data_IF_327604656907
#
_entry.id   IF_327604656907
#
_cell.length_a   1.000
_cell.length_b   1.000
_cell.length_c   1.000
_cell.angle_alpha   90.00
_cell.angle_beta   90.00
_cell.angle_gamma   90.00
#
_symmetry.space_group_name_H-M   'P 1'
#
loop_
_entity.id
_entity.type
_entity.pdbx_description
1 polymer ?
#
# COMPACT_ATOMS: atom_id res chain seq x y z
N UNK A 1 59.85 -72.79 37.61
CA UNK A 1 60.58 -72.26 35.98
C UNK A 1 59.18 -71.63 35.36
N UNK A 2 58.68 -70.65 36.17
CA UNK A 2 57.11 -70.48 35.62
C UNK A 2 57.27 -68.77 34.33
N UNK A 3 56.71 -69.38 32.98
CA UNK A 3 56.97 -68.01 32.01
C UNK A 3 55.62 -67.21 32.57
N UNK A 4 55.31 -65.48 32.33
CA UNK A 4 54.64 -65.00 32.77
C UNK A 4 53.53 -64.87 31.45
N UNK A 5 52.67 -64.91 31.41
CA UNK A 5 51.60 -64.80 30.24
C UNK A 5 51.57 -63.34 29.99
N UNK A 6 51.67 -63.02 28.46
CA UNK A 6 51.71 -61.21 28.23
C UNK A 6 49.80 -61.11 27.93
N UNK A 7 49.16 -60.25 28.28
CA UNK A 7 48.49 -59.72 27.98
C UNK A 7 48.22 -58.48 27.20
N UNK A 8 47.50 -58.94 26.00
CA UNK A 8 47.61 -58.16 24.60
C UNK A 8 46.26 -57.46 24.29
N UNK A 9 44.94 -57.72 24.96
CA UNK A 9 43.83 -57.46 24.66
C UNK A 9 42.90 -56.52 24.65
N UNK A 10 43.89 -55.39 25.37
CA UNK A 10 42.83 -54.25 26.01
C UNK A 10 43.08 -53.22 25.57
N UNK A 11 43.78 -52.97 24.14
CA UNK A 11 43.99 -51.82 23.67
C UNK A 11 43.21 -51.35 22.15
N UNK A 12 42.33 -52.57 21.85
CA UNK A 12 41.72 -52.58 20.37
C UNK A 12 40.06 -51.85 20.50
N UNK A 13 39.55 -52.37 21.87
CA UNK A 13 38.66 -51.96 22.51
C UNK A 13 38.07 -50.48 22.70
N UNK A 14 38.48 -50.00 23.20
CA UNK A 14 38.35 -48.41 23.45
C UNK A 14 38.53 -47.66 22.29
N UNK A 15 39.58 -48.01 21.47
CA UNK A 15 39.84 -46.88 20.22
C UNK A 15 37.90 -46.81 19.32
N UNK A 16 37.58 -48.31 19.40
CA UNK A 16 36.54 -48.45 18.20
C UNK A 16 35.21 -47.59 19.15
N UNK A 17 34.99 -47.32 20.31
CA UNK A 17 33.90 -46.34 20.88
C UNK A 17 33.90 -45.34 20.80
N UNK A 18 35.14 -44.50 20.95
CA UNK A 18 35.50 -42.69 20.57
C UNK A 18 34.94 -42.44 19.15
N UNK A 19 35.07 -43.15 18.39
CA UNK A 19 34.79 -42.99 16.85
C UNK A 19 33.42 -42.89 16.79
N UNK A 20 32.40 -44.00 16.88
CA UNK A 20 31.19 -43.92 16.92
C UNK A 20 30.58 -42.99 17.89
N UNK A 21 30.98 -42.35 19.02
CA UNK A 21 30.42 -40.85 19.87
C UNK A 21 30.43 -39.71 19.18
N UNK A 22 31.59 -39.55 18.62
CA UNK A 22 32.13 -38.55 17.31
C UNK A 22 31.48 -38.05 16.41
N UNK A 23 31.09 -39.33 15.82
CA UNK A 23 30.36 -39.28 14.55
C UNK A 23 28.95 -38.95 14.87
N UNK A 24 28.11 -38.99 16.15
CA UNK A 24 26.68 -39.36 16.46
C UNK A 24 26.90 -37.90 16.58
N UNK A 25 27.27 -37.02 17.19
CA UNK A 25 27.78 -35.48 17.71
C UNK A 25 27.59 -34.25 16.97
N UNK A 26 28.31 -35.08 15.29
CA UNK A 26 28.71 -34.30 14.14
C UNK A 26 27.30 -34.27 13.32
N UNK A 27 26.37 -35.52 13.06
CA UNK A 27 25.05 -35.12 12.79
C UNK A 27 23.91 -34.96 12.79
N UNK A 28 24.22 -34.35 14.61
CA UNK A 28 23.10 -33.82 15.00
C UNK A 28 22.99 -32.50 15.03
N UNK A 29 24.18 -32.16 14.96
CA UNK A 29 24.36 -30.60 14.43
C UNK A 29 24.51 -30.03 13.48
N UNK A 30 24.31 -30.61 12.20
CA UNK A 30 23.76 -30.29 10.68
C UNK A 30 22.37 -30.76 10.99
N UNK A 31 21.71 -31.40 11.95
CA UNK A 31 20.37 -30.99 11.17
C UNK A 31 19.41 -30.10 11.79
N UNK A 32 20.26 -29.32 12.97
CA UNK A 32 19.80 -27.99 13.74
C UNK A 32 19.73 -26.74 13.06
N UNK A 33 20.38 -26.62 12.24
CA UNK A 33 21.28 -25.15 11.40
C UNK A 33 20.03 -25.52 10.22
N UNK A 34 19.30 -26.14 9.67
CA UNK A 34 18.23 -25.96 8.49
C UNK A 34 17.06 -26.01 8.61
N UNK A 35 16.27 -25.39 10.04
CA UNK A 35 15.10 -25.11 10.37
C UNK A 35 14.74 -23.86 10.87
N UNK A 36 15.49 -22.41 10.22
CA UNK A 36 15.08 -21.68 10.19
C UNK A 36 15.10 -20.67 9.62
N UNK A 37 14.39 -20.81 8.03
CA UNK A 37 13.45 -19.66 7.19
C UNK A 37 12.24 -20.21 6.56
N UNK A 38 11.55 -20.15 7.63
CA UNK A 38 10.00 -19.93 7.57
C UNK A 38 10.44 -18.16 7.14
N UNK A 39 10.22 -17.87 5.68
CA UNK A 39 9.60 -16.78 5.69
C UNK A 39 8.25 -16.31 6.05
N UNK A 40 8.28 -15.55 7.75
CA UNK A 40 7.15 -15.00 7.96
C UNK A 40 6.15 -14.65 6.61
N UNK A 41 5.40 -14.89 6.50
CA UNK A 41 3.92 -14.60 5.56
C UNK A 41 3.64 -13.11 6.54
N UNK A 42 4.04 -12.00 6.17
CA UNK A 42 3.60 -11.05 6.63
C UNK A 42 1.60 -10.91 6.70
N UNK A 43 0.99 -11.45 7.57
CA UNK A 43 -0.52 -11.30 7.40
C UNK A 43 -0.90 -9.56 6.98
N UNK A 44 -0.10 -8.95 6.35
CA UNK A 44 -0.45 -7.94 5.49
C UNK A 44 -0.68 -7.68 3.97
N UNK A 45 -0.27 -9.10 3.83
CA UNK A 45 -0.84 -8.75 2.19
C UNK A 45 -1.81 -9.56 1.53
N UNK A 46 -2.86 -9.76 2.15
CA UNK A 46 -4.54 -10.07 1.96
C UNK A 46 -5.08 -8.70 1.16
N UNK A 47 -5.70 -9.31 -0.26
CA UNK A 47 -6.68 -8.23 -0.92
C UNK A 47 -7.67 -8.03 0.17
N UNK A 48 -8.38 -6.67 -0.02
CA UNK A 48 -9.33 -6.13 1.13
C UNK A 48 -10.86 -6.18 -0.35
N UNK A 49 -11.90 -6.64 0.20
CA UNK A 49 -13.08 -6.62 -0.46
C UNK A 49 -14.42 -5.66 0.37
N UNK A 50 -14.69 -4.68 -0.04
CA UNK A 50 -16.10 -4.00 0.31
C UNK A 50 -16.69 -3.32 -0.68
N UNK A 51 -18.00 -3.74 -0.38
CA UNK A 51 -18.96 -3.41 -1.55
C UNK A 51 -18.63 -4.11 -2.57
N UNK A 52 -18.55 -5.49 -2.96
CA UNK A 52 -18.22 -6.12 -3.52
C UNK A 52 -16.90 -6.03 -4.70
N UNK A 53 -16.47 -4.75 -3.99
CA UNK A 53 -15.00 -4.31 -4.78
C UNK A 53 -14.31 -4.91 -4.14
N UNK A 54 -13.21 -5.70 -5.09
CA UNK A 54 -11.83 -5.85 -4.58
C UNK A 54 -10.63 -5.37 -4.63
N UNK A 55 -9.82 -4.85 -3.97
CA UNK A 55 -8.95 -4.28 -3.58
C UNK A 55 -7.77 -4.94 -3.38
N UNK A 56 -6.55 -5.33 -4.60
CA UNK A 56 -5.38 -6.23 -4.43
C UNK A 56 -4.55 -5.35 -3.37
N UNK A 57 -3.97 -6.00 -2.76
CA UNK A 57 -3.02 -5.72 -1.17
C UNK A 57 -1.64 -4.63 -2.30
N UNK A 58 -1.29 -4.97 -2.85
CA UNK A 58 -0.66 -4.21 -4.01
C UNK A 58 -0.49 -3.69 -4.91
N UNK A 59 0.19 -2.66 -5.17
CA UNK A 59 -0.05 -1.60 -6.70
C UNK A 59 1.15 -0.99 -6.99
N UNK A 60 1.22 -1.24 -8.01
CA UNK A 60 2.56 -0.23 -8.81
C UNK A 60 2.22 0.67 -9.79
N UNK A 61 3.14 2.46 -8.75
CA UNK A 61 2.67 3.83 -9.73
C UNK A 61 4.41 3.58 -9.89
N UNK A 62 4.55 3.84 -11.24
CA UNK A 62 6.00 4.30 -11.82
C UNK A 62 7.06 2.85 -11.59
N UNK A 63 8.14 2.86 -11.15
CA UNK A 63 8.62 1.69 -10.66
C UNK A 63 8.76 1.13 -9.22
N UNK A 64 8.10 2.12 -8.60
CA UNK A 64 7.54 1.84 -7.05
C UNK A 64 6.21 0.72 -6.84
N UNK A 65 6.87 -0.12 -5.85
CA UNK A 65 5.73 -1.08 -5.40
C UNK A 65 4.91 -0.73 -3.85
N UNK A 66 3.80 -0.58 -3.85
CA UNK A 66 3.15 0.11 -2.71
C UNK A 66 1.71 -0.98 -2.22
N UNK A 67 1.84 -0.57 -1.09
CA UNK A 67 0.96 -1.31 -0.03
C UNK A 67 -0.28 -0.80 0.16
N UNK A 68 -1.15 -1.67 -0.08
CA UNK A 68 -2.95 -1.16 0.46
C UNK A 68 -3.15 -0.69 1.69
N UNK A 69 -2.65 0.74 2.11
CA UNK A 69 -3.00 1.12 3.62
C UNK A 69 -4.60 0.52 4.09
N UNK A 70 -5.88 1.26 3.27
CA UNK A 70 -6.93 1.29 3.91
C UNK A 70 -8.20 1.05 2.33
N UNK A 71 -9.39 0.61 2.90
CA UNK A 71 -10.22 0.60 2.02
C UNK A 71 -11.57 1.45 2.44
N UNK A 72 -12.13 2.08 1.76
CA UNK A 72 -13.14 3.11 2.91
C UNK A 72 -14.38 3.69 1.31
N UNK A 73 -15.54 3.57 1.99
CA UNK A 73 -16.65 3.82 1.30
C UNK A 73 -17.19 5.08 1.20
N UNK A 74 -17.76 5.99 0.21
CA UNK A 74 -18.41 7.37 -0.43
C UNK A 74 -19.32 6.80 -0.26
N UNK A 75 -20.12 7.39 0.77
CA UNK A 75 -21.71 7.25 0.73
C UNK A 75 -22.20 8.89 0.90
N UNK A 76 -23.51 9.29 0.27
CA UNK A 76 -24.05 10.75 0.22
C UNK A 76 -25.14 10.43 0.36
N UNK A 77 -26.01 10.48 1.98
CA UNK A 77 -27.67 10.17 2.39
C UNK A 77 -27.74 8.88 2.34
N UNK A 78 -28.01 8.32 1.03
CA UNK A 78 -28.75 6.57 0.90
C UNK A 78 -27.79 5.76 -0.14
N UNK A 79 -27.05 7.23 -0.56
CA UNK A 79 -26.29 6.79 -2.41
C UNK A 79 -24.78 6.23 -2.04
N UNK A 80 -24.09 4.86 -2.26
CA UNK A 80 -22.92 4.38 -2.04
C UNK A 80 -22.48 5.20 -3.47
N UNK A 81 -21.92 5.69 -3.26
CA UNK A 81 -20.91 6.74 -4.56
C UNK A 81 -19.71 5.70 -5.49
N UNK A 82 -18.73 5.29 -4.34
CA UNK A 82 -17.50 4.83 -4.77
C UNK A 82 -17.42 4.48 -3.14
N UNK A 83 -16.33 3.30 -3.93
CA UNK A 83 -15.41 2.67 -2.88
C UNK A 83 -13.52 3.33 -3.18
N UNK A 84 -12.88 4.02 -2.36
CA UNK A 84 -11.94 3.85 -2.46
C UNK A 84 -10.98 3.09 -1.67
N UNK A 85 -9.45 3.31 -2.11
CA UNK A 85 -8.18 2.55 -1.44
C UNK A 85 -7.44 3.28 -1.54
N UNK A 86 -6.48 3.64 -0.38
CA UNK A 86 -5.39 4.66 -0.72
C UNK A 86 -3.79 3.28 -0.44
N UNK A 87 -3.27 3.77 -1.42
CA UNK A 87 -2.00 2.88 -1.72
C UNK A 87 -0.55 3.63 -1.46
N UNK A 88 0.14 3.23 -0.20
CA UNK A 88 1.53 3.90 0.58
C UNK A 88 2.58 2.81 -0.06
N UNK A 89 3.88 3.81 0.05
CA UNK A 89 5.00 3.16 0.58
C UNK A 89 5.31 2.11 1.90
N UNK A 90 4.51 2.94 2.86
CA UNK A 90 4.77 2.36 3.89
C UNK A 90 3.48 2.17 4.57
N UNK A 91 2.30 1.64 5.62
CA UNK A 91 1.22 1.91 5.92
C UNK A 91 1.12 2.53 6.91
N UNK A 92 0.36 3.54 7.67
CA UNK A 92 0.18 5.11 8.24
C UNK A 92 -1.40 5.21 8.56
N UNK A 93 -1.43 4.89 10.27
CA UNK A 93 -2.92 5.38 11.03
C UNK A 93 -2.92 6.84 10.72
N UNK A 94 -2.62 7.44 10.35
CA UNK A 94 -2.82 9.30 10.38
C UNK A 94 -2.71 9.63 9.10
N UNK A 95 -3.74 10.66 9.11
CA UNK A 95 -3.92 11.58 7.61
C UNK A 95 -2.03 12.42 7.36
N UNK A 96 -1.40 13.20 8.63
CA UNK A 96 -0.13 13.63 8.62
C UNK A 96 0.70 12.52 8.57
N UNK A 97 1.17 11.14 8.93
CA UNK A 97 2.30 10.61 9.05
C UNK A 97 1.79 10.26 7.42
N UNK A 98 -0.10 10.36 6.18
CA UNK A 98 0.56 9.66 4.93
C UNK A 98 1.17 11.08 4.50
N UNK A 99 0.79 12.41 4.77
CA UNK A 99 1.25 13.18 4.27
C UNK A 99 2.96 13.91 4.14
N UNK A 100 3.12 13.59 5.19
CA UNK A 100 4.63 13.49 5.41
C UNK A 100 5.38 12.22 4.84
N UNK A 101 4.82 11.44 4.54
CA UNK A 101 5.61 10.12 3.36
C UNK A 101 6.26 10.69 1.90
N UNK A 102 7.73 10.53 1.61
CA UNK A 102 8.00 11.28 0.24
C UNK A 102 7.75 9.92 -0.25
N UNK A 103 7.55 9.85 -1.82
CA UNK A 103 7.58 8.94 -2.92
C UNK A 103 6.05 8.31 -3.61
N UNK A 104 6.02 7.96 -4.16
CA UNK A 104 4.50 7.68 -5.05
C UNK A 104 3.75 7.69 -3.87
N UNK A 105 2.29 7.46 -4.46
CA UNK A 105 1.23 7.48 -3.57
C UNK A 105 -0.01 6.91 -4.99
N UNK A 106 -1.26 6.41 -4.65
CA UNK A 106 -2.14 6.25 -5.09
C UNK A 106 -3.22 6.31 -4.51
N UNK A 107 -4.72 7.41 -5.02
CA UNK A 107 -5.72 6.90 -4.35
C UNK A 107 -6.60 5.99 -5.73
N UNK A 108 -7.14 4.96 -5.86
CA UNK A 108 -8.05 4.17 -6.39
C UNK A 108 -9.23 4.23 -5.73
N UNK A 109 -10.41 4.83 -7.22
CA UNK A 109 -11.65 4.83 -6.59
C UNK A 109 -12.28 3.75 -7.15
N UNK A 110 -13.78 2.64 -7.24
CA UNK A 110 -14.73 2.23 -8.03
C UNK A 110 -15.63 2.38 -7.73
N UNK A 111 -16.32 3.08 -9.01
CA UNK A 111 -17.15 3.77 -9.06
C UNK A 111 -18.81 2.53 -8.99
N UNK A 112 -19.95 3.63 -8.07
CA UNK A 112 -20.49 2.45 -7.64
C UNK A 112 -21.81 2.90 -8.01
N UNK A 113 -21.72 3.97 -8.60
CA UNK A 113 -23.30 4.87 -9.58
C UNK A 113 -22.11 5.37 -10.57
N UNK A 114 -23.37 5.47 -11.49
CA UNK A 114 -23.24 6.92 -12.62
C UNK A 114 -23.06 7.89 -11.82
N UNK A 115 -22.39 8.87 -12.65
CA UNK A 115 -22.42 10.33 -12.10
C UNK A 115 -21.39 11.41 -13.00
N UNK A 116 -22.03 12.40 -13.23
CA UNK A 116 -21.50 13.51 -14.45
C UNK A 116 -19.87 13.79 -13.86
N UNK A 117 -19.04 13.64 -14.82
CA UNK A 117 -17.53 14.25 -14.32
C UNK A 117 -17.59 15.83 -14.08
N UNK A 118 -18.29 16.39 -14.14
CA UNK A 118 -18.80 17.78 -13.83
C UNK A 118 -18.57 18.23 -12.28
N UNK A 119 -19.61 17.05 -11.49
CA UNK A 119 -19.16 17.50 -10.17
C UNK A 119 -18.38 16.74 -9.52
N UNK A 120 -17.59 15.23 -10.18
CA UNK A 120 -16.35 15.40 -9.84
C UNK A 120 -15.25 16.24 -9.73
N UNK A 121 -15.09 17.00 -10.99
CA UNK A 121 -14.37 18.24 -10.86
C UNK A 121 -14.49 19.30 -9.68
N UNK A 122 -16.20 19.92 -10.07
CA UNK A 122 -16.31 21.07 -8.93
C UNK A 122 -16.04 20.20 -7.03
N UNK A 123 -16.25 18.79 -7.29
CA UNK A 123 -15.89 18.17 -5.81
C UNK A 123 -14.45 18.47 -5.22
N UNK A 124 -13.61 17.45 -6.46
CA UNK A 124 -12.42 18.20 -6.01
C UNK A 124 -11.48 19.38 -6.13
N UNK A 125 -11.78 20.32 -7.03
CA UNK A 125 -11.54 21.53 -7.29
C UNK A 125 -11.81 22.16 -5.99
N UNK A 126 -12.77 22.04 -5.53
CA UNK A 126 -13.94 23.02 -4.51
C UNK A 126 -13.18 22.46 -3.28
N UNK A 127 -13.01 21.03 -2.84
CA UNK A 127 -11.97 20.32 -2.08
C UNK A 127 -10.72 21.03 -1.65
N UNK A 128 -10.20 21.09 -2.99
CA UNK A 128 -8.59 21.65 -2.60
C UNK A 128 -8.74 22.64 -1.75
N UNK A 129 -9.80 23.78 -2.90
CA UNK A 129 -9.59 25.37 -1.99
C UNK A 129 -10.44 25.55 -0.39
N UNK A 130 -11.17 24.77 0.05
CA UNK A 130 -11.90 25.05 1.01
C UNK A 130 -10.97 24.32 1.83
N UNK A 131 -9.72 23.91 1.92
CA UNK A 131 -8.86 23.04 3.19
C UNK A 131 -7.13 23.78 3.00
N UNK A 132 -7.26 24.28 1.83
CA UNK A 132 -5.84 24.75 1.81
C UNK A 132 -6.00 26.41 1.91
N UNK A 133 -4.69 26.88 2.23
CA UNK A 133 -4.76 28.22 2.34
C UNK A 133 -4.62 29.04 1.41
N UNK A 134 -5.41 30.58 1.19
CA UNK A 134 -5.39 31.18 0.22
C UNK A 134 -4.20 31.33 -0.69
N UNK A 135 -3.07 31.72 0.19
CA UNK A 135 -1.69 31.68 -0.70
C UNK A 135 -1.43 30.79 -1.99
N UNK A 136 -1.50 29.72 -0.85
CA UNK A 136 -1.18 28.21 -1.63
C UNK A 136 -1.66 28.07 -1.89
N UNK A 137 -2.69 27.80 -2.43
CA UNK A 137 -4.33 27.75 -3.64
C UNK A 137 -3.53 29.16 -4.70
N UNK A 138 -3.32 30.14 -4.50
CA UNK A 138 -2.99 31.01 -5.84
C UNK A 138 -1.90 31.03 -5.99
N UNK A 139 -0.70 30.07 -5.51
CA UNK A 139 0.43 29.89 -5.83
C UNK A 139 0.27 28.34 -7.05
N UNK A 140 -0.70 27.87 -6.65
CA UNK A 140 -0.90 26.14 -7.36
C UNK A 140 -2.37 26.53 -8.19
N UNK A 141 -2.87 27.51 -8.62
CA UNK A 141 -4.35 27.83 -9.07
C UNK A 141 -4.13 27.52 -10.83
N UNK A 142 -2.75 27.60 -11.91
CA UNK A 142 -3.03 27.07 -12.50
C UNK A 142 -3.03 25.05 -12.91
N UNK A 143 -2.59 24.78 -11.78
CA UNK A 143 -1.96 23.22 -11.86
C UNK A 143 -3.65 22.54 -11.51
N UNK A 144 -4.06 23.80 -10.44
CA UNK A 144 -5.66 23.10 -10.11
C UNK A 144 -6.75 22.94 -11.72
N UNK A 145 -6.12 24.10 -11.90
CA UNK A 145 -7.38 24.13 -13.33
C UNK A 145 -6.97 23.28 -14.42
N UNK A 146 -5.53 22.75 -14.91
CA UNK A 146 -4.95 21.98 -15.29
C UNK A 146 -5.91 20.34 -15.21
N UNK A 147 -5.54 20.35 -13.79
CA UNK A 147 -6.07 19.15 -13.06
C UNK A 147 -7.75 19.50 -13.34
N UNK A 148 -8.36 20.27 -12.92
CA UNK A 148 -10.16 20.37 -13.23
C UNK A 148 -10.47 19.80 -14.53
N UNK A 149 -9.69 21.00 -15.90
CA UNK A 149 -9.61 20.22 -17.11
C UNK A 149 -9.48 18.37 -17.42
N UNK A 150 -8.61 18.32 -16.71
CA UNK A 150 -8.30 16.57 -17.37
C UNK A 150 -9.60 15.95 -16.53
N UNK A 151 -10.07 16.22 -15.46
CA UNK A 151 -11.48 15.55 -14.65
C UNK A 151 -12.40 15.59 -15.59
N UNK A 152 -12.69 16.83 -16.09
CA UNK A 152 -13.92 16.84 -16.88
C UNK A 152 -13.71 16.48 -18.56
N UNK A 153 -12.60 16.02 -18.80
CA UNK A 153 -12.20 15.62 -20.41
C UNK A 153 -12.64 14.06 -20.50
N UNK A 154 -12.91 13.69 -19.18
CA UNK A 154 -13.37 12.06 -18.92
C UNK A 154 -14.95 11.49 -19.28
N UNK A 155 -15.81 12.93 -19.10
CA UNK A 155 -17.07 12.80 -19.56
C UNK A 155 -17.81 12.18 -18.31
N UNK A 156 -18.84 11.14 -18.41
CA UNK A 156 -19.40 10.75 -17.53
C UNK A 156 -19.25 9.76 -16.89
N UNK A 157 -18.41 9.39 -15.56
CA UNK A 157 -18.27 7.97 -15.23
C UNK A 157 -19.13 7.16 -14.95
N UNK A 158 -19.25 5.97 -15.38
CA UNK A 158 -19.77 4.80 -14.78
C UNK A 158 -20.13 3.86 -13.85
N UNK A 159 -21.20 3.58 -13.05
CA UNK A 159 -20.79 2.33 -12.14
C UNK A 159 -19.63 1.12 -12.77
N UNK A 160 -18.92 0.81 -11.99
CA UNK A 160 -17.40 -0.34 -12.38
C UNK A 160 -16.67 0.16 -13.04
N UNK A 161 -16.47 1.78 -13.07
CA UNK A 161 -15.31 2.37 -13.62
C UNK A 161 -14.03 2.14 -12.71
N UNK A 162 -12.96 2.20 -12.94
CA UNK A 162 -11.75 2.05 -12.54
C UNK A 162 -10.97 3.63 -12.22
N UNK A 163 -11.19 4.53 -11.57
CA UNK A 163 -10.36 5.76 -11.10
C UNK A 163 -8.77 5.80 -10.55
N UNK A 164 -8.23 5.95 -11.18
CA UNK A 164 -6.70 6.10 -10.16
C UNK A 164 -6.54 7.57 -10.44
N UNK A 165 -5.69 8.22 -9.26
CA UNK A 165 -5.09 9.14 -9.12
C UNK A 165 -3.61 9.22 -8.51
N UNK A 166 -2.86 9.28 -9.23
CA UNK A 166 -1.64 8.55 -8.90
C UNK A 166 -0.47 9.36 -8.91
N UNK A 167 0.65 9.56 -8.00
CA UNK A 167 1.35 10.80 -7.83
C UNK A 167 2.77 9.87 -7.84
N UNK A 168 3.48 10.06 -8.76
CA UNK A 168 5.57 10.03 -8.71
C UNK A 168 6.17 11.33 -8.74
N UNK A 169 7.02 11.77 -7.49
CA UNK A 169 8.07 12.96 -7.57
C UNK A 169 8.26 13.71 -8.69
N UNK A 170 8.86 12.96 -9.72
CA UNK A 170 9.35 12.99 -11.06
C UNK A 170 8.04 13.29 -11.85
N UNK A 171 7.19 12.80 -12.06
CA UNK A 171 5.87 13.17 -12.91
C UNK A 171 4.87 13.97 -12.53
N UNK A 172 4.44 13.77 -11.09
CA UNK A 172 3.23 15.07 -10.35
C UNK A 172 2.35 14.08 -10.32
N UNK A 173 1.31 14.26 -10.20
CA UNK A 173 -0.09 13.75 -10.30
C UNK A 173 -0.46 13.36 -11.92
N UNK A 174 -1.20 11.96 -12.00
CA UNK A 174 -1.43 11.74 -13.29
C UNK A 174 -3.03 10.71 -12.92
N UNK A 175 -3.72 10.95 -13.88
CA UNK A 175 -5.00 10.35 -13.57
C UNK A 175 -5.43 9.00 -14.50
N UNK A 176 -6.13 8.17 -14.79
CA UNK A 176 -6.60 6.84 -15.12
C UNK A 176 -7.52 6.71 -14.67
N UNK A 177 -8.47 6.36 -15.94
CA UNK A 177 -10.14 5.03 -16.12
C UNK A 177 -9.77 4.18 -17.11
N UNK A 178 -9.63 3.35 -16.02
CA UNK A 178 -9.83 1.89 -16.40
C UNK A 178 -8.88 1.18 -17.32
N UNK A 179 -7.59 2.22 -16.45
CA UNK A 179 -5.94 1.56 -16.79
C UNK A 179 -5.37 2.54 -18.27
N UNK A 180 -6.33 3.75 -18.62
CA UNK A 180 -6.59 4.33 -19.86
C UNK A 180 -5.91 5.74 -19.11
N UNK A 181 -4.83 6.65 -19.33
CA UNK A 181 -4.15 7.81 -19.02
C UNK A 181 -5.42 8.99 -19.91
N UNK A 182 -5.75 9.72 -18.61
CA UNK A 182 -6.32 10.63 -18.81
C UNK A 182 -5.59 12.30 -18.93
N UNK A 183 -5.69 12.95 -19.58
CA UNK A 183 -4.99 14.17 -19.73
C UNK A 183 -3.65 14.21 -19.91
N UNK A 184 -2.99 15.26 -19.46
CA UNK A 184 -0.76 15.04 -19.19
C UNK A 184 -1.44 15.43 -17.80
N UNK A 185 -0.12 14.73 -17.21
CA UNK A 185 0.82 15.24 -15.53
C UNK A 185 0.10 16.00 -15.33
N UNK A 186 0.29 16.68 -13.91
CA UNK A 186 0.32 18.07 -13.24
C UNK A 186 1.18 17.91 -12.23
N UNK A 187 2.37 18.52 -12.32
CA UNK A 187 3.54 18.64 -11.40
C UNK A 187 3.01 18.71 -10.15
N UNK A 188 4.04 18.81 -9.22
CA UNK A 188 4.03 19.50 -7.70
C UNK A 188 3.38 18.39 -6.76
N UNK A 189 4.09 18.38 -5.57
CA UNK A 189 3.45 17.44 -4.19
C UNK A 189 2.59 17.93 -3.57
N UNK A 190 2.65 19.44 -3.71
CA UNK A 190 1.57 19.75 -2.78
C UNK A 190 0.01 20.37 -3.48
N UNK A 191 0.12 20.13 -4.73
CA UNK A 191 -1.39 19.73 -5.42
C UNK A 191 -1.72 18.66 -5.18
N UNK A 192 -1.18 17.71 -4.89
CA UNK A 192 -0.96 15.91 -4.47
C UNK A 192 -1.33 15.83 -3.06
N UNK A 193 -0.68 16.90 -2.43
CA UNK A 193 -0.97 16.53 -0.68
C UNK A 193 -2.63 17.18 -0.41
N UNK A 194 -2.80 18.22 -1.41
CA UNK A 194 -4.06 19.26 -0.96
C UNK A 194 -5.41 18.11 -1.61
N UNK A 195 -4.83 17.50 -2.53
CA UNK A 195 -5.90 16.64 -2.98
C UNK A 195 -6.29 15.77 -2.28
N UNK A 196 -4.86 14.70 -1.31
CA UNK A 196 -5.57 13.77 -0.22
C UNK A 196 -5.95 14.88 0.97
N UNK A 197 -5.30 15.61 0.99
CA UNK A 197 -6.44 16.43 2.58
C UNK A 197 -7.94 16.55 2.12
N UNK A 198 -8.58 16.44 1.23
CA UNK A 198 -10.00 15.88 0.83
C UNK A 198 -10.60 15.04 1.89
N UNK A 199 -9.84 13.49 1.62
CA UNK A 199 -9.99 12.50 1.66
C UNK A 199 -9.67 11.96 3.76
N UNK A 200 -8.50 12.43 3.98
CA UNK A 200 -7.70 12.15 4.86
C UNK A 200 -7.49 13.11 6.22
N UNK A 201 -7.62 14.36 5.50
CA UNK A 201 -7.19 15.64 5.98
C UNK A 201 -8.16 16.32 7.69
N UNK A 202 -7.84 16.68 8.27
CA UNK A 202 -8.43 16.52 9.74
C UNK A 202 -9.38 17.37 9.24
N UNK A 203 -9.95 18.24 8.21
CA UNK A 203 -11.48 18.38 7.84
C UNK A 203 -12.06 17.57 6.13
N UNK A 204 -11.82 16.20 6.71
CA UNK A 204 -12.27 15.37 5.46
C UNK A 204 -14.05 15.60 5.88
N UNK A 205 -14.30 15.42 4.55
CA UNK A 205 -15.47 15.50 4.67
C UNK A 205 -16.31 14.20 4.98
N UNK A 206 -15.66 13.20 4.90
CA UNK A 206 -16.16 11.39 5.03
C UNK A 206 -15.64 10.97 6.42
N UNK A 207 -15.56 11.03 8.00
CA UNK A 207 -15.08 10.52 8.78
C UNK A 207 -14.63 8.59 8.59
N UNK A 208 -16.12 8.22 8.10
CA UNK A 208 -16.07 7.08 7.53
C UNK A 208 -14.96 6.62 6.44
N UNK A 209 -15.43 6.93 5.13
CA UNK A 209 -14.11 6.75 4.42
C UNK A 209 -12.83 7.31 5.19
N UNK A 210 -12.01 8.53 5.24
CA UNK A 210 -11.09 8.72 5.79
C UNK A 210 -10.66 7.43 7.05
N UNK A 211 -11.35 7.20 8.25
CA UNK A 211 -11.31 5.66 8.69
C UNK A 211 -10.71 4.79 8.38
N UNK A 212 -12.01 4.74 6.92
CA UNK A 212 -11.10 3.21 6.08
C UNK A 212 -10.01 3.46 4.89
N UNK A 213 -9.75 4.85 5.20
CA UNK A 213 -8.05 4.42 4.04
C UNK A 213 -6.94 4.60 5.01
N UNK A 214 -7.18 5.15 6.07
CA UNK A 214 -6.33 4.71 7.22
C UNK A 214 -6.13 3.75 7.95
N UNK A 215 -6.97 2.82 7.29
CA UNK A 215 -7.15 1.30 8.00
C UNK A 215 -7.33 1.03 9.62
N UNK A 216 -7.77 2.04 9.41
CA UNK A 216 -8.56 1.78 11.23
C UNK A 216 -10.27 1.69 11.22
N UNK A 217 -10.14 0.36 12.26
CA UNK A 217 -11.52 0.32 12.34
C UNK A 217 -13.12 1.30 12.31
N UNK A 218 -13.48 1.62 11.68
CA UNK A 218 -15.20 2.28 11.58
C UNK A 218 -16.06 2.11 12.90
#
# INVERSE_FOLDING_TARGET
MIRPMRYTATRRVVAATRAIVQGLVGVALVAFAALVLVPEAHAADAPITLEDQTFPARARVASTELQLNGVGLRAAFIYKVYVAGLYLPTKAASGADVLAQAGPKRLQMRMLMDGPSDEFAKAFTGGIRKRTPADQVAAMQSRIDDFDHTLRSVGDVKKGDIVNLDFAPDVGLTMTLNGKAVGNPVPGADLYAALLEIFIGDRANDPKLKAGLLGVPG
#
